data_IF_345887054531
#
_entry.id   IF_345887054531
#
_cell.length_a   1.000
_cell.length_b   1.000
_cell.length_c   1.000
_cell.angle_alpha   90.00
_cell.angle_beta   90.00
_cell.angle_gamma   90.00
#
_symmetry.space_group_name_H-M   'P 1'
#
loop_
_entity.id
_entity.type
_entity.pdbx_description
1 polymer ?
#
# COMPACT_ATOMS: atom_id res chain seq x y z
N UNK A 1 -0.45 -7.89 -8.96
CA UNK A 1 0.48 -7.56 -8.30
C UNK A 1 1.62 -7.30 -9.07
N UNK A 2 2.10 -5.99 -9.04
CA UNK A 2 3.23 -5.40 -9.61
C UNK A 2 4.82 -5.99 -8.74
N UNK A 3 4.40 -6.46 -7.39
CA UNK A 3 5.39 -7.00 -6.77
C UNK A 3 5.19 -8.31 -6.41
N UNK A 4 5.60 -9.48 -6.90
CA UNK A 4 5.04 -11.16 -6.98
C UNK A 4 5.96 -11.08 -5.74
N UNK A 5 5.16 -12.50 -4.62
CA UNK A 5 5.68 -12.75 -3.71
C UNK A 5 6.95 -13.57 -3.80
N UNK A 6 7.75 -13.28 -2.52
CA UNK A 6 9.20 -14.24 -2.74
C UNK A 6 8.42 -15.55 -3.05
N UNK A 7 9.38 -16.05 -4.39
CA UNK A 7 9.57 -17.45 -5.00
C UNK A 7 11.07 -17.64 -4.72
N UNK A 8 11.35 -18.75 -4.48
CA UNK A 8 13.03 -19.33 -4.27
C UNK A 8 13.55 -19.76 -5.90
N UNK A 9 14.17 -18.67 -6.30
CA UNK A 9 15.30 -18.93 -7.47
C UNK A 9 13.99 -18.73 -8.83
N UNK A 10 13.08 -18.01 -8.72
CA UNK A 10 11.86 -17.42 -9.99
C UNK A 10 12.03 -16.17 -9.72
N UNK A 11 12.05 -15.32 -9.28
CA UNK A 11 11.75 -14.07 -9.11
C UNK A 11 12.17 -13.24 -10.10
N UNK A 12 11.84 -12.35 -10.40
CA UNK A 12 12.14 -11.59 -11.62
C UNK A 12 13.55 -10.77 -11.09
N UNK A 13 14.59 -10.75 -11.88
CA UNK A 13 15.99 -9.49 -11.52
C UNK A 13 15.48 -8.10 -10.66
N UNK A 14 15.80 -7.30 -10.27
CA UNK A 14 16.16 -6.02 -10.05
C UNK A 14 15.59 -5.49 -11.12
N UNK A 15 14.62 -4.83 -11.62
CA UNK A 15 14.06 -4.23 -12.73
C UNK A 15 14.11 -2.24 -12.41
N UNK A 16 14.83 -1.57 -13.54
CA UNK A 16 14.39 0.19 -12.80
C UNK A 16 13.54 0.18 -14.29
N UNK A 17 12.37 0.98 -13.86
CA UNK A 17 11.45 1.72 -14.55
C UNK A 17 11.72 3.08 -15.02
N UNK A 18 11.72 3.37 -16.20
CA UNK A 18 12.34 4.71 -16.51
C UNK A 18 11.01 5.45 -17.59
N UNK A 19 11.16 6.83 -17.37
CA UNK A 19 10.11 7.70 -18.23
C UNK A 19 10.49 8.98 -18.66
N UNK A 20 10.02 9.85 -18.92
CA UNK A 20 10.43 11.11 -19.85
C UNK A 20 10.61 12.45 -18.26
N UNK A 21 11.38 12.47 -18.64
CA UNK A 21 12.07 13.61 -17.14
C UNK A 21 10.71 14.69 -17.69
N UNK A 22 9.67 14.88 -17.72
CA UNK A 22 8.92 15.89 -17.33
C UNK A 22 8.66 16.48 -16.18
N UNK A 23 8.54 18.30 -16.06
CA UNK A 23 8.55 18.95 -14.63
C UNK A 23 7.07 18.16 -14.16
N UNK A 24 6.17 18.45 -14.61
CA UNK A 24 4.23 17.77 -14.80
C UNK A 24 4.36 16.55 -14.26
N UNK A 25 5.14 15.65 -14.71
CA UNK A 25 5.38 14.14 -13.92
C UNK A 25 5.52 14.23 -12.72
N UNK A 26 7.19 14.65 -13.05
CA UNK A 26 8.16 14.35 -11.66
C UNK A 26 7.33 15.35 -10.24
N UNK A 27 6.47 16.38 -10.43
CA UNK A 27 5.79 16.67 -9.55
C UNK A 27 4.17 16.08 -8.71
N UNK A 28 3.72 15.41 -10.17
CA UNK A 28 2.60 14.85 -9.62
C UNK A 28 2.77 12.94 -8.95
N UNK A 29 4.35 12.38 -9.35
CA UNK A 29 4.68 11.47 -8.77
C UNK A 29 5.25 11.79 -7.55
N UNK A 30 5.85 13.00 -7.07
CA UNK A 30 6.87 13.36 -5.80
C UNK A 30 5.49 13.85 -5.41
N UNK A 31 4.49 14.40 -5.79
CA UNK A 31 3.71 14.85 -4.61
C UNK A 31 2.54 13.42 -4.36
N UNK A 32 2.32 12.59 -5.13
CA UNK A 32 1.48 11.38 -4.70
C UNK A 32 2.18 10.60 -3.27
N UNK A 33 3.75 10.56 -4.10
CA UNK A 33 4.58 9.62 -3.18
C UNK A 33 4.87 10.51 -1.50
N UNK A 34 4.32 11.83 -1.71
CA UNK A 34 4.75 12.61 -0.33
C UNK A 34 3.46 12.19 0.15
N UNK A 35 2.18 12.21 0.01
CA UNK A 35 0.77 12.10 0.99
C UNK A 35 0.40 10.93 0.91
N UNK A 36 0.84 9.62 0.00
CA UNK A 36 0.78 8.10 0.50
C UNK A 36 1.28 7.90 1.34
N UNK A 37 2.81 7.84 1.47
CA UNK A 37 3.24 7.73 2.66
C UNK A 37 2.91 7.92 4.17
N UNK A 38 3.32 9.06 4.44
CA UNK A 38 2.44 9.47 5.69
C UNK A 38 1.00 8.57 6.42
N UNK A 39 -0.21 8.69 5.49
CA UNK A 39 -1.37 7.81 4.91
C UNK A 39 -0.84 6.56 5.37
N UNK A 40 0.21 5.45 4.57
CA UNK A 40 0.04 4.09 5.07
C UNK A 40 0.92 4.07 6.58
N UNK A 41 1.61 5.49 7.17
CA UNK A 41 1.96 5.17 8.18
C UNK A 41 1.08 5.21 9.52
N UNK A 42 -0.18 5.88 9.00
CA UNK A 42 -1.16 6.10 9.95
C UNK A 42 -1.65 4.57 10.33
N UNK A 43 -1.76 3.89 9.11
CA UNK A 43 -2.45 2.64 8.89
C UNK A 43 -1.44 1.97 9.88
N UNK A 44 -0.57 1.97 9.71
CA UNK A 44 0.50 1.02 10.57
C UNK A 44 0.58 1.19 12.08
N UNK A 45 0.04 2.82 12.28
CA UNK A 45 -0.28 2.81 14.14
C UNK A 45 -1.35 2.85 14.42
N UNK A 46 -2.44 3.06 13.69
CA UNK A 46 -3.68 2.03 13.95
C UNK A 46 -3.72 0.67 14.27
N UNK A 47 -2.89 0.00 13.84
CA UNK A 47 -3.34 -1.51 13.81
C UNK A 47 -2.51 -1.78 15.13
N UNK A 48 -1.01 -1.27 14.98
CA UNK A 48 -0.56 -1.32 16.53
C UNK A 48 -0.47 -1.19 17.34
N UNK A 49 -1.87 -0.01 17.73
CA UNK A 49 -2.35 0.59 18.63
C UNK A 49 -3.43 -0.37 19.04
N UNK A 50 -3.69 -1.01 17.81
CA UNK A 50 -5.46 -1.58 18.45
C UNK A 50 -5.40 -3.66 18.78
N UNK A 51 -3.78 -3.38 18.13
CA UNK A 51 -2.91 -5.13 18.68
C UNK A 51 -2.25 -5.04 20.01
N UNK A 52 -2.24 -3.77 20.67
CA UNK A 52 -1.80 -3.83 21.95
C UNK A 52 -2.98 -3.21 23.05
N UNK A 53 -4.34 -3.18 22.41
CA UNK A 53 -5.06 -2.54 23.69
C UNK A 53 -5.51 -4.43 23.79
N UNK A 54 -5.62 -4.32 25.18
CA UNK A 54 -5.94 -5.49 25.93
C UNK A 54 -8.01 -5.27 25.36
N UNK A 55 -8.67 -4.59 25.08
CA UNK A 55 -9.74 -4.59 24.54
C UNK A 55 -10.36 -4.95 23.55
N UNK A 56 -8.97 -4.96 22.54
CA UNK A 56 -9.22 -6.04 21.25
C UNK A 56 -9.58 -7.42 21.25
N UNK A 57 -10.70 -7.84 21.26
CA UNK A 57 -10.92 -9.35 21.24
C UNK A 57 -11.80 -9.93 19.93
N UNK A 58 -11.97 -9.30 18.80
CA UNK A 58 -12.26 -9.78 17.39
C UNK A 58 -11.25 -10.33 17.12
N UNK A 59 -10.73 -11.61 17.08
CA UNK A 59 -10.05 -12.40 16.07
C UNK A 59 -9.44 -12.41 14.57
N UNK A 60 -10.33 -11.94 14.07
CA UNK A 60 -11.36 -11.24 12.89
C UNK A 60 -10.21 -9.98 12.54
N UNK A 61 -10.33 -9.32 13.36
CA UNK A 61 -9.93 -7.81 13.75
C UNK A 61 -8.35 -7.89 13.11
N UNK A 62 -7.83 -9.01 14.52
CA UNK A 62 -6.78 -9.08 15.40
C UNK A 62 -5.77 -9.51 13.98
N UNK A 63 -6.53 -10.85 13.20
CA UNK A 63 -6.06 -10.98 12.02
C UNK A 63 -5.79 -10.25 10.81
N UNK A 64 -6.87 -9.13 10.64
CA UNK A 64 -7.19 -8.13 9.57
C UNK A 64 -5.74 -7.33 10.04
N UNK A 65 -5.51 -6.84 11.07
CA UNK A 65 -4.45 -5.80 11.69
C UNK A 65 -3.16 -6.20 11.43
N UNK A 66 -3.08 -7.35 11.88
CA UNK A 66 -1.36 -7.95 11.52
C UNK A 66 -1.32 -7.81 10.07
N UNK A 67 -1.95 -8.50 8.92
CA UNK A 67 -2.01 -8.29 7.55
C UNK A 67 -1.74 -7.04 7.01
N UNK A 68 -2.71 -5.85 7.60
CA UNK A 68 -2.45 -4.57 7.49
C UNK A 68 -0.66 -4.12 7.58
N UNK A 69 -0.49 -4.59 8.62
CA UNK A 69 0.85 -4.07 9.29
C UNK A 69 1.84 -4.65 8.40
N UNK A 70 1.73 -5.65 7.87
CA UNK A 70 2.84 -6.81 7.43
C UNK A 70 2.87 -5.90 5.80
N UNK A 71 1.79 -5.80 5.50
CA UNK A 71 1.07 -5.64 3.56
C UNK A 71 1.83 -3.93 3.58
N UNK A 72 0.97 -3.02 4.59
CA UNK A 72 1.50 -1.57 4.60
C UNK A 72 2.98 -1.11 4.70
N UNK A 73 3.34 -1.94 5.61
CA UNK A 73 4.85 -1.76 5.73
C UNK A 73 5.59 -2.04 4.34
N UNK A 74 5.69 -3.30 4.10
CA UNK A 74 6.23 -3.63 2.49
C UNK A 74 5.43 -2.25 1.09
N UNK A 75 4.72 -2.06 1.18
CA UNK A 75 4.22 -0.32 0.71
C UNK A 75 5.22 0.64 0.78
N UNK A 76 4.95 0.93 2.22
CA UNK A 76 5.99 2.07 2.44
C UNK A 76 6.73 1.85 2.08
N UNK A 77 7.71 0.72 1.98
CA UNK A 77 9.17 0.46 1.04
C UNK A 77 9.26 0.99 -0.01
N UNK A 78 7.66 0.11 -0.64
CA UNK A 78 8.20 1.02 -2.07
C UNK A 78 8.40 2.40 -2.51
N UNK A 79 7.16 2.80 -1.59
CA UNK A 79 7.16 4.01 -2.31
C UNK A 79 8.50 4.95 -1.74
N UNK A 80 9.24 4.60 -0.52
CA UNK A 80 10.36 5.30 -0.16
C UNK A 80 11.85 5.12 -1.15
N UNK A 81 11.31 3.53 -2.06
CA UNK A 81 12.12 3.36 -3.15
C UNK A 81 11.86 4.30 -4.12
N UNK A 82 10.66 4.18 -4.95
CA UNK A 82 10.08 5.27 -5.63
C UNK A 82 10.69 6.92 -5.31
N UNK A 83 10.54 7.04 -4.05
CA UNK A 83 10.64 8.61 -3.84
C UNK A 83 12.24 8.70 -4.07
N UNK A 84 12.78 8.01 -4.22
CA UNK A 84 14.70 7.41 -4.01
C UNK A 84 15.14 7.83 -5.55
N UNK A 85 14.09 7.22 -6.03
CA UNK A 85 14.22 7.06 -7.83
C UNK A 85 13.89 8.72 -8.45
N UNK A 86 13.02 9.02 -7.55
CA UNK A 86 12.79 10.36 -8.53
C UNK A 86 13.34 11.58 -7.93
N UNK A 87 14.18 11.52 -6.64
CA UNK A 87 15.13 12.41 -6.10
C UNK A 87 16.52 12.22 -6.99
N UNK A 88 16.69 11.09 -7.63
CA UNK A 88 18.11 11.00 -9.04
C UNK A 88 18.48 11.93 -10.16
N UNK A 89 19.32 12.49 -10.05
CA UNK A 89 19.21 13.46 -11.63
C UNK A 89 18.97 12.46 -12.95
N UNK A 90 18.45 13.18 -13.74
CA UNK A 90 17.99 12.12 -15.51
C UNK A 90 19.19 12.17 -15.80
N UNK A 91 19.03 11.09 -16.27
CA UNK A 91 19.74 10.18 -17.62
C UNK A 91 20.09 10.78 -18.56
N UNK A 92 21.22 11.58 -19.17
CA UNK A 92 20.69 11.75 -20.48
C UNK A 92 21.28 11.07 -21.45
N UNK A 93 20.31 10.69 -22.41
CA UNK A 93 20.43 9.90 -24.01
C UNK A 93 20.81 10.87 -25.41
N UNK A 94 21.99 10.23 -26.38
CA UNK A 94 21.82 10.65 -27.18
C UNK A 94 20.08 11.93 -28.01
N UNK A 95 20.60 12.68 -28.68
CA UNK A 95 19.86 13.78 -29.46
C UNK A 95 19.11 13.87 -27.95
N UNK A 96 19.33 14.31 -26.91
CA UNK A 96 19.01 15.24 -26.01
C UNK A 96 17.40 15.03 -25.08
N UNK A 97 17.28 13.79 -25.28
CA UNK A 97 16.48 13.15 -25.00
C UNK A 97 16.97 12.73 -23.30
N UNK A 98 15.51 13.08 -22.35
CA UNK A 98 16.21 12.79 -20.71
C UNK A 98 15.04 11.93 -20.45
N UNK A 99 15.76 10.60 -19.53
CA UNK A 99 14.85 10.18 -18.94
C UNK A 99 14.80 9.86 -17.35
N UNK A 100 14.16 9.89 -16.68
CA UNK A 100 14.04 9.41 -14.99
C UNK A 100 13.69 8.16 -14.16
N UNK A 101 14.68 8.05 -13.59
CA UNK A 101 14.63 6.82 -13.13
C UNK A 101 13.02 6.65 -12.12
N UNK A 102 12.02 5.74 -12.45
CA UNK A 102 10.48 6.17 -11.80
C UNK A 102 10.19 4.80 -10.44
N UNK A 103 10.87 3.88 -10.57
CA UNK A 103 11.16 2.79 -9.52
C UNK A 103 11.55 1.71 -9.74
N UNK A 104 11.95 0.97 -9.01
CA UNK A 104 12.37 -0.70 -9.01
C UNK A 104 11.63 -1.06 -8.54
N UNK A 105 11.57 -2.62 -9.53
CA UNK A 105 10.79 -3.92 -9.54
C UNK A 105 11.63 -4.97 -8.82
N UNK A 106 10.74 -5.82 -8.02
CA UNK A 106 11.19 -7.07 -7.93
C UNK A 106 11.84 -6.85 -6.25
N UNK A 107 11.65 -5.59 -5.60
CA UNK A 107 11.68 -5.82 -4.38
C UNK A 107 11.41 -6.75 -3.38
N UNK A 108 10.23 -7.21 -3.73
CA UNK A 108 9.92 -8.02 -3.01
C UNK A 108 10.64 -9.61 -3.05
N UNK A 109 11.35 -9.73 -4.41
CA UNK A 109 12.49 -10.77 -4.32
C UNK A 109 13.17 -10.71 -3.22
N UNK A 110 14.09 -9.37 -3.69
CA UNK A 110 15.06 -8.79 -2.77
C UNK A 110 14.48 -9.00 -1.23
N UNK A 111 14.03 -8.71 -0.90
CA UNK A 111 13.25 -8.42 1.09
C UNK A 111 13.06 -9.73 1.31
N UNK A 112 12.71 -11.01 0.68
CA UNK A 112 12.05 -12.13 0.99
C UNK A 112 10.54 -11.82 1.76
N UNK A 113 10.30 -10.67 1.27
CA UNK A 113 8.87 -10.24 1.17
C UNK A 113 7.91 -11.21 0.94
N UNK A 114 6.71 -11.72 1.62
CA UNK A 114 5.33 -12.52 1.15
C UNK A 114 4.15 -11.57 1.21
N UNK A 115 3.45 -11.33 0.87
CA UNK A 115 2.34 -10.87 0.78
C UNK A 115 1.23 -12.01 1.77
N UNK A 116 0.99 -11.11 2.80
CA UNK A 116 -0.16 -11.38 3.97
C UNK A 116 -1.91 -11.73 3.23
N UNK A 117 -1.90 -13.11 2.84
CA UNK A 117 -3.47 -13.46 2.61
C UNK A 117 -4.19 -12.74 3.57
N UNK A 118 -5.41 -12.15 2.54
CA UNK A 118 -6.64 -11.40 3.47
C UNK A 118 -7.45 -12.59 4.54
N UNK A 119 -7.60 -12.35 5.55
CA UNK A 119 -8.16 -13.32 6.89
C UNK A 119 -9.68 -14.09 6.72
N UNK A 120 -9.09 -14.96 5.99
CA UNK A 120 -10.33 -16.03 5.96
C UNK A 120 -11.25 -16.13 7.01
N UNK A 121 -12.56 -16.83 6.30
CA UNK A 121 -14.64 -17.28 6.79
C UNK A 121 -14.06 -17.89 7.98
N UNK A 122 -12.87 -18.52 8.35
CA UNK A 122 -12.54 -19.70 9.02
C UNK A 122 -12.21 -18.77 10.79
N UNK A 123 -12.07 -17.75 10.68
CA UNK A 123 -11.67 -16.47 12.09
C UNK A 123 -13.01 -16.04 12.56
N UNK A 124 -14.66 -16.19 11.57
CA UNK A 124 -15.75 -15.62 11.78
C UNK A 124 -16.29 -16.17 13.36
N UNK A 125 -15.38 -17.03 14.34
CA UNK A 125 -15.95 -17.96 15.40
C UNK A 125 -16.04 -16.14 16.31
N UNK A 126 -17.45 -16.11 16.19
CA UNK A 126 -17.52 -14.39 16.91
C UNK A 126 -17.34 -14.49 18.70
N UNK A 127 -16.98 -14.17 19.12
CA UNK A 127 -16.37 -13.71 20.49
C UNK A 127 -16.98 -12.27 20.23
N UNK A 128 -16.59 -11.42 21.71
CA UNK A 128 -18.01 -10.53 21.89
C UNK A 128 -16.77 -9.29 21.34
N UNK A 129 -17.85 -8.49 20.50
CA UNK A 129 -17.47 -7.33 19.51
C UNK A 129 -17.53 -6.57 20.91
N UNK A 130 -16.45 -5.12 21.23
CA UNK A 130 -15.93 -4.71 21.93
C UNK A 130 -16.15 -2.99 20.93
N UNK A 131 -16.53 -1.76 21.91
CA UNK A 131 -16.47 -0.54 21.78
C UNK A 131 -14.77 -0.41 20.55
N UNK A 132 -13.85 -1.01 21.03
CA UNK A 132 -12.73 -0.72 20.41
C UNK A 132 -12.57 -1.52 19.35
N UNK A 133 -12.99 -2.61 19.29
CA UNK A 133 -13.25 -3.39 17.85
C UNK A 133 -13.81 -2.80 16.91
N UNK A 134 -15.42 -1.74 17.57
CA UNK A 134 -16.09 -1.20 16.53
C UNK A 134 -15.09 -0.04 15.83
N UNK A 135 -14.51 0.69 17.08
CA UNK A 135 -13.30 2.00 16.53
C UNK A 135 -12.80 1.85 15.87
N UNK A 136 -11.95 0.66 16.06
CA UNK A 136 -10.65 0.25 14.83
C UNK A 136 -11.37 0.42 13.64
N UNK A 137 -12.92 -0.67 13.40
CA UNK A 137 -13.33 -0.80 12.34
C UNK A 137 -13.33 -0.02 11.35
N UNK A 138 -14.31 1.31 12.30
CA UNK A 138 -14.68 2.38 11.85
C UNK A 138 -13.27 3.05 11.28
N UNK A 139 -12.53 3.42 11.92
CA UNK A 139 -11.86 4.66 11.75
C UNK A 139 -11.01 4.04 10.81
N UNK A 140 -10.15 2.33 10.35
CA UNK A 140 -9.96 2.02 9.43
C UNK A 140 -10.39 2.03 8.12
N UNK A 141 -11.68 1.64 8.32
CA UNK A 141 -12.65 2.13 6.69
C UNK A 141 -12.62 3.26 6.11
N UNK A 142 -12.76 4.73 7.22
CA UNK A 142 -12.47 5.79 6.61
C UNK A 142 -11.03 5.82 6.27
N UNK A 143 -10.28 5.31 6.50
CA UNK A 143 -8.82 5.79 6.71
C UNK A 143 -8.48 4.65 5.21
N UNK A 144 -8.61 3.98 4.75
CA UNK A 144 -8.80 2.97 3.47
C UNK A 144 -9.81 3.65 1.92
N UNK A 145 -10.75 4.65 2.98
CA UNK A 145 -11.16 5.15 1.49
C UNK A 145 -10.37 6.34 1.05
N UNK A 146 -9.96 6.60 1.99
CA UNK A 146 -9.19 8.08 1.71
C UNK A 146 -7.47 8.11 0.64
N UNK A 147 -7.22 6.80 1.18
CA UNK A 147 -6.14 5.61 0.62
C UNK A 147 -6.64 5.60 -0.90
N UNK A 148 -8.23 5.10 -0.95
CA UNK A 148 -8.35 4.87 -2.31
C UNK A 148 -8.82 6.48 -3.46
N UNK A 149 -9.15 6.84 -2.87
CA UNK A 149 -9.47 8.25 -3.02
C UNK A 149 -8.03 9.26 -3.54
N UNK A 150 -7.23 8.97 -2.88
CA UNK A 150 -5.94 9.48 -3.16
C UNK A 150 -4.73 8.65 -4.58
N UNK A 151 -5.33 6.95 -4.77
CA UNK A 151 -5.07 6.72 -6.23
C UNK A 151 -6.18 7.02 -6.96
N UNK A 152 -7.22 7.01 -6.94
CA UNK A 152 -8.20 7.45 -7.95
C UNK A 152 -7.75 8.74 -8.91
N UNK A 153 -7.02 10.06 -7.43
CA UNK A 153 -7.00 11.21 -7.74
C UNK A 153 -5.50 11.20 -8.98
N UNK A 154 -4.29 10.51 -8.51
CA UNK A 154 -3.84 9.98 -9.18
C UNK A 154 -4.01 9.49 -10.58
N UNK A 155 -4.63 8.75 -10.50
CA UNK A 155 -4.85 7.92 -12.11
C UNK A 155 -5.40 8.87 -12.95
N UNK A 156 -6.19 10.09 -12.26
CA UNK A 156 -7.02 11.20 -12.68
C UNK A 156 -5.94 12.32 -13.10
N UNK A 157 -4.93 12.22 -13.23
CA UNK A 157 -4.08 12.93 -13.38
C UNK A 157 -3.01 13.00 -14.70
N UNK A 158 -3.26 13.75 -15.41
CA UNK A 158 -3.22 13.55 -17.52
C UNK A 158 -1.32 13.67 -16.91
N UNK A 159 -0.41 13.97 -15.95
CA UNK A 159 0.78 13.61 -15.82
C UNK A 159 1.17 13.09 -14.92
N UNK A 160 0.02 11.67 -14.48
CA UNK A 160 0.88 10.66 -13.62
C UNK A 160 1.09 9.75 -14.63
N UNK A 161 2.59 9.50 -15.39
CA UNK A 161 2.59 8.60 -15.94
C UNK A 161 3.69 7.74 -16.05
N UNK A 162 3.53 7.29 -14.28
CA UNK A 162 4.55 6.15 -13.75
C UNK A 162 3.55 5.23 -13.84
N UNK A 163 3.97 3.91 -14.58
CA UNK A 163 3.15 3.09 -14.91
C UNK A 163 3.56 2.14 -13.73
N UNK A 164 4.78 2.05 -12.73
CA UNK A 164 4.73 1.36 -11.61
C UNK A 164 3.84 1.71 -10.72
N UNK A 165 3.74 3.23 -10.14
CA UNK A 165 2.59 3.65 -9.39
C UNK A 165 1.37 3.64 -9.79
N UNK A 166 1.01 3.13 -11.12
CA UNK A 166 -0.11 3.09 -11.81
C UNK A 166 -0.51 1.76 -11.58
N UNK A 167 0.03 0.68 -11.65
CA UNK A 167 -0.09 -0.80 -11.39
C UNK A 167 0.02 -1.05 -9.94
N UNK A 168 0.82 -0.58 -8.87
CA UNK A 168 1.02 -0.54 -7.69
C UNK A 168 -0.54 0.19 -6.65
N UNK A 169 -0.97 1.21 -7.59
CA UNK A 169 -2.39 2.02 -6.95
C UNK A 169 -3.57 0.42 -7.60
N UNK A 170 -3.29 -0.35 -8.57
CA UNK A 170 -4.26 -1.10 -8.98
C UNK A 170 -4.37 -2.07 -7.96
N UNK A 171 -3.47 -2.43 -7.99
CA UNK A 171 -3.32 -3.68 -6.69
C UNK A 171 -3.95 -3.12 -4.99
N UNK A 172 -3.50 -2.14 -4.58
CA UNK A 172 -3.34 -1.46 -3.45
C UNK A 172 -4.80 -0.93 -3.36
N UNK A 173 -5.86 -0.34 -4.70
CA UNK A 173 -7.18 -0.58 -4.49
C UNK A 173 -7.59 -1.71 -4.35
N UNK A 174 -7.57 -2.53 -4.63
CA UNK A 174 -8.25 -3.79 -4.92
C UNK A 174 -8.08 -4.70 -3.33
N UNK A 175 -6.78 -4.42 -2.39
CA UNK A 175 -6.63 -4.62 -0.81
C UNK A 175 -7.11 -4.35 -0.46
N UNK A 176 -7.62 -2.79 -0.56
CA UNK A 176 -8.19 -1.76 0.43
C UNK A 176 -9.78 -1.87 0.19
N UNK A 177 -9.79 -1.74 -0.55
CA UNK A 177 -11.29 -2.47 -0.81
C UNK A 177 -11.68 -3.81 -0.31
N UNK A 178 -11.16 -5.09 -0.55
CA UNK A 178 -11.66 -5.84 0.86
C UNK A 178 -11.23 -5.80 1.96
N UNK A 179 -10.43 -4.79 2.71
CA UNK A 179 -9.89 -4.96 3.54
C UNK A 179 -11.23 -3.95 4.62
N UNK A 180 -11.60 -2.72 3.74
CA UNK A 180 -12.87 -2.23 4.01
C UNK A 180 -14.50 -3.44 4.10
N UNK A 181 -14.46 -3.65 2.86
CA UNK A 181 -15.30 -5.36 3.04
C UNK A 181 -15.60 -5.70 3.92
N UNK A 182 -14.35 -6.22 4.58
CA UNK A 182 -14.25 -7.46 5.94
C UNK A 182 -14.32 -6.78 7.31
N UNK A 183 -13.95 -5.28 7.48
CA UNK A 183 -14.12 -4.56 8.55
C UNK A 183 -15.53 -3.91 8.39
N UNK A 184 -16.45 -3.79 7.25
CA UNK A 184 -18.10 -3.64 7.78
C UNK A 184 -18.69 -4.83 7.68
N UNK A 185 -18.39 -5.70 8.05
CA UNK A 185 -19.23 -6.99 8.37
C UNK A 185 -19.54 -6.94 9.92
N UNK A 186 -20.74 -6.17 10.23
CA UNK A 186 -21.33 -5.59 11.75
C UNK A 186 -20.99 -6.08 12.89
N UNK A 187 -19.31 -5.36 13.58
CA UNK A 187 -19.22 -5.93 14.86
C UNK A 187 -20.05 -4.60 15.11
N UNK A 188 -21.63 -4.93 15.75
CA UNK A 188 -22.58 -4.32 16.65
C UNK A 188 -22.04 -4.68 18.27
N UNK A 189 -22.26 -4.42 18.86
CA UNK A 189 -21.67 -4.15 20.38
C UNK A 189 -22.78 -5.35 21.17
N UNK A 190 -22.49 -6.37 21.45
CA UNK A 190 -23.31 -7.08 21.61
C UNK A 190 -23.21 -7.25 23.68
#
# INVERSE_FOLDING_TARGET
MIEPDFERGTGPPLTTWFGPDTRAAVQADCAYVTGMRPHHAGALTMSQEYLKDPAASSPMLLGLARMISVNQQFEVMLLDEVARNLDQPPVSLPFGIKIRQLATEGLAQRMLFRHEPMPGPVGRSMGPVTARDVQFAKAMTIHHQGAIDMARDYHANAAARNGFLGLFNADFVTDQSQEIALGSQRPEVA
#
